data_IF_564507227310
#
_entry.id   IF_564507227310
#
_cell.length_a   1.000
_cell.length_b   1.000
_cell.length_c   1.000
_cell.angle_alpha   90.00
_cell.angle_beta   90.00
_cell.angle_gamma   90.00
#
_symmetry.space_group_name_H-M   'P 1'
#
loop_
_entity.id
_entity.type
_entity.pdbx_description
1 polymer ?
#
# COMPACT_ATOMS: atom_id res chain seq x y z
N UNK A 1 -33.72 4.50 36.30
CA UNK A 1 -33.87 6.17 36.43
C UNK A 1 -32.74 7.11 35.74
N UNK A 2 -31.08 6.53 36.26
CA UNK A 2 -30.12 7.43 35.73
C UNK A 2 -30.34 6.92 34.05
N UNK A 3 -30.38 5.90 33.66
CA UNK A 3 -29.85 5.86 31.96
C UNK A 3 -30.92 6.65 30.98
N UNK A 4 -32.08 6.83 31.47
CA UNK A 4 -33.29 7.48 31.20
C UNK A 4 -32.70 9.00 31.08
N UNK A 5 -32.29 9.42 32.06
CA UNK A 5 -32.09 10.20 32.67
C UNK A 5 -30.88 10.79 31.29
N UNK A 6 -29.65 9.99 30.98
CA UNK A 6 -28.50 9.94 30.18
C UNK A 6 -28.83 10.62 28.85
N UNK A 7 -29.96 9.90 28.43
CA UNK A 7 -30.89 9.82 27.11
C UNK A 7 -30.84 11.52 26.53
N UNK A 8 -31.67 11.39 27.90
CA UNK A 8 -32.35 13.21 27.51
C UNK A 8 -31.34 13.99 28.02
N UNK A 9 -30.25 14.06 28.90
CA UNK A 9 -29.31 14.98 29.19
C UNK A 9 -28.20 14.96 27.81
N UNK A 10 -28.00 13.95 26.95
CA UNK A 10 -27.16 14.02 25.53
C UNK A 10 -28.42 14.72 24.49
N UNK A 11 -29.27 14.52 24.41
CA UNK A 11 -30.32 15.05 23.34
C UNK A 11 -30.45 17.11 23.47
N UNK A 12 -30.22 16.99 25.06
CA UNK A 12 -30.55 18.75 25.77
C UNK A 12 -29.19 19.42 25.42
N UNK A 13 -28.05 18.67 25.44
CA UNK A 13 -26.53 19.38 25.87
C UNK A 13 -26.01 18.77 24.21
N UNK A 14 -27.22 18.47 22.92
CA UNK A 14 -26.54 17.77 21.99
C UNK A 14 -24.98 18.71 21.35
N UNK A 15 -25.33 19.86 21.28
CA UNK A 15 -24.06 21.00 21.03
C UNK A 15 -22.72 20.82 21.55
N UNK A 16 -22.63 20.97 22.86
CA UNK A 16 -21.53 20.65 23.38
C UNK A 16 -20.81 18.94 23.29
N UNK A 17 -21.69 17.81 23.34
CA UNK A 17 -21.32 16.69 23.21
C UNK A 17 -21.01 16.07 21.73
N UNK A 18 -21.33 17.12 20.70
CA UNK A 18 -21.17 16.90 19.09
C UNK A 18 -19.87 17.43 19.09
N UNK A 19 -19.27 18.26 19.51
CA UNK A 19 -17.82 18.54 19.72
C UNK A 19 -16.89 17.87 19.84
N UNK A 20 -17.17 17.03 20.69
CA UNK A 20 -16.25 15.44 21.39
C UNK A 20 -16.22 14.39 20.21
N UNK A 21 -17.98 14.21 20.12
CA UNK A 21 -18.41 13.07 19.14
C UNK A 21 -17.84 13.52 17.22
N UNK A 22 -17.30 14.48 16.95
CA UNK A 22 -16.40 15.14 15.58
C UNK A 22 -15.01 14.85 15.94
N UNK A 23 -14.57 15.15 16.92
CA UNK A 23 -13.48 15.19 17.01
C UNK A 23 -12.66 13.81 16.84
N UNK A 24 -13.27 12.57 17.86
CA UNK A 24 -13.77 11.14 17.81
C UNK A 24 -13.75 10.89 16.34
N UNK A 25 -14.58 10.89 15.66
CA UNK A 25 -15.04 10.73 14.64
C UNK A 25 -14.30 10.73 13.79
N UNK A 26 -13.57 11.99 13.72
CA UNK A 26 -12.56 12.22 12.57
C UNK A 26 -10.98 12.03 12.69
N UNK A 27 -10.74 11.70 13.80
CA UNK A 27 -9.59 11.09 14.07
C UNK A 27 -9.07 9.48 14.03
N UNK A 28 -10.92 9.06 14.31
CA UNK A 28 -10.69 7.59 13.63
C UNK A 28 -10.89 7.39 12.74
N UNK A 29 -12.08 8.04 11.68
CA UNK A 29 -11.70 8.27 10.14
C UNK A 29 -10.83 8.11 9.77
N UNK A 30 -9.52 9.50 9.94
CA UNK A 30 -8.32 9.07 9.16
C UNK A 30 -7.16 8.20 9.35
N UNK A 31 -7.72 7.61 10.96
CA UNK A 31 -6.83 6.66 10.72
C UNK A 31 -7.57 5.44 10.76
N UNK A 32 -8.29 5.12 10.46
CA UNK A 32 -8.93 3.71 9.90
C UNK A 32 -8.97 4.19 8.46
N UNK A 33 -9.09 5.29 7.80
CA UNK A 33 -9.01 5.55 5.92
C UNK A 33 -7.50 4.85 5.50
N UNK A 34 -6.94 5.42 6.26
CA UNK A 34 -5.28 5.72 5.90
C UNK A 34 -4.19 4.64 6.18
N UNK A 35 -4.89 3.59 7.42
CA UNK A 35 -4.54 2.53 7.36
C UNK A 35 -5.23 1.28 6.55
N UNK A 36 -6.36 1.37 6.07
CA UNK A 36 -6.99 0.48 5.42
C UNK A 36 -6.45 0.82 4.28
N UNK A 37 -6.14 2.20 3.65
CA UNK A 37 -5.32 1.92 2.39
C UNK A 37 -3.98 1.27 2.23
N UNK A 38 -2.91 1.76 3.17
CA UNK A 38 -1.63 1.38 3.32
C UNK A 38 -1.23 -0.21 3.64
N UNK A 39 -2.89 -0.25 4.14
CA UNK A 39 -2.03 -2.39 4.74
C UNK A 39 -3.04 -3.05 4.00
N UNK A 40 -4.05 -2.36 3.04
CA UNK A 40 -4.14 -2.78 1.77
C UNK A 40 -3.59 -2.92 0.85
N UNK A 41 -2.79 -1.92 0.32
CA UNK A 41 -1.39 -1.63 -0.64
C UNK A 41 -0.64 -2.61 -0.26
N UNK A 42 0.28 -2.91 0.83
CA UNK A 42 0.70 -3.83 1.34
C UNK A 42 0.34 -5.35 1.17
N UNK A 43 -0.65 -5.55 1.80
CA UNK A 43 -1.48 -6.98 1.68
C UNK A 43 -1.38 -7.41 0.35
N UNK A 44 -1.85 -5.97 -0.47
CA UNK A 44 -1.84 -6.81 -2.09
C UNK A 44 -0.65 -7.14 -2.98
N UNK A 45 0.47 -6.28 -2.35
CA UNK A 45 1.90 -6.50 -3.00
C UNK A 45 2.34 -7.73 -2.86
N UNK A 46 2.36 -7.64 -1.63
CA UNK A 46 3.14 -9.29 -0.69
C UNK A 46 2.25 -10.37 -1.29
N UNK A 47 0.81 -10.27 -1.78
CA UNK A 47 0.41 -11.60 -2.44
C UNK A 47 0.96 -11.81 -4.14
N UNK A 48 1.13 -10.45 -4.85
CA UNK A 48 1.44 -9.85 -6.28
C UNK A 48 2.82 -10.75 -6.11
N UNK A 49 3.70 -10.19 -5.27
CA UNK A 49 4.85 -10.76 -5.44
C UNK A 49 5.36 -12.06 -5.20
N UNK A 50 4.27 -12.94 -4.43
CA UNK A 50 4.20 -14.18 -3.91
C UNK A 50 3.90 -14.85 -5.15
N UNK A 51 2.53 -14.50 -6.07
CA UNK A 51 1.86 -15.40 -7.02
C UNK A 51 2.30 -15.14 -8.44
N UNK A 52 2.66 -13.92 -8.33
CA UNK A 52 3.79 -14.00 -9.80
C UNK A 52 5.23 -13.95 -9.53
N UNK A 53 5.53 -14.66 -8.65
CA UNK A 53 7.21 -14.86 -8.30
C UNK A 53 8.07 -13.91 -8.55
N UNK A 54 8.39 -12.50 -7.99
CA UNK A 54 8.78 -11.98 -8.05
C UNK A 54 10.35 -11.87 -7.56
N UNK A 55 11.72 -11.72 -8.21
CA UNK A 55 12.96 -12.46 -8.14
C UNK A 55 13.44 -11.77 -6.40
N UNK A 56 14.86 -12.95 -6.19
CA UNK A 56 15.19 -11.90 -5.35
C UNK A 56 16.24 -11.17 -5.56
N UNK A 57 16.78 -11.70 -6.39
CA UNK A 57 17.96 -10.98 -6.69
C UNK A 57 17.71 -10.68 -8.41
N UNK A 58 18.77 -9.01 -8.90
CA UNK A 58 19.03 -8.87 -10.01
C UNK A 58 20.63 -9.15 -10.74
N UNK A 59 20.88 -9.46 -11.38
CA UNK A 59 22.51 -9.69 -11.81
C UNK A 59 22.42 -9.21 -13.41
N UNK A 60 23.08 -8.12 -13.48
CA UNK A 60 23.47 -7.34 -14.83
C UNK A 60 25.00 -7.33 -14.92
N UNK A 61 25.11 -7.93 -16.42
CA UNK A 61 26.11 -8.06 -16.71
C UNK A 61 26.51 -7.67 -18.69
N UNK A 62 27.62 -7.75 -19.42
CA UNK A 62 27.30 -7.68 -20.82
C UNK A 62 26.82 -8.72 -21.41
N UNK A 63 27.06 -10.02 -20.87
CA UNK A 63 26.78 -11.29 -21.27
C UNK A 63 26.77 -11.85 -20.23
N UNK A 64 25.61 -12.89 -20.28
CA UNK A 64 25.49 -13.92 -19.45
C UNK A 64 25.07 -15.30 -20.03
N UNK A 65 26.27 -15.76 -20.15
CA UNK A 65 26.32 -17.04 -20.99
C UNK A 65 25.73 -18.39 -20.21
N UNK A 66 25.58 -19.31 -21.40
CA UNK A 66 24.88 -20.53 -20.40
C UNK A 66 25.43 -21.89 -19.43
N UNK A 67 27.32 -21.28 -19.05
CA UNK A 67 28.13 -21.56 -18.37
C UNK A 67 27.73 -21.30 -17.14
N UNK A 68 27.30 -19.53 -17.17
CA UNK A 68 27.28 -18.64 -15.79
C UNK A 68 25.59 -19.33 -15.91
N UNK A 69 24.83 -19.46 -16.21
CA UNK A 69 23.29 -20.11 -16.21
C UNK A 69 23.40 -21.35 -14.92
N UNK A 70 23.97 -22.14 -15.56
CA UNK A 70 24.06 -23.58 -14.98
C UNK A 70 25.38 -22.84 -13.53
N UNK A 71 26.06 -22.59 -13.58
CA UNK A 71 27.11 -22.25 -12.52
C UNK A 71 26.12 -21.25 -11.48
N UNK A 72 25.14 -20.50 -11.66
CA UNK A 72 23.88 -19.63 -10.60
C UNK A 72 23.26 -20.73 -10.77
N UNK A 73 22.59 -21.42 -11.31
CA UNK A 73 21.87 -23.02 -11.00
C UNK A 73 22.30 -23.53 -9.65
N UNK A 74 23.29 -23.86 -9.24
CA UNK A 74 24.69 -24.92 -8.83
C UNK A 74 24.57 -24.19 -7.48
N UNK A 75 24.60 -22.59 -7.51
CA UNK A 75 24.33 -22.93 -5.65
C UNK A 75 23.54 -22.84 -5.12
N UNK A 76 23.81 -23.01 -3.99
CA UNK A 76 22.94 -23.17 -2.45
C UNK A 76 22.01 -22.52 -2.11
N UNK A 77 20.91 -23.34 -2.30
CA UNK A 77 19.58 -22.44 -1.96
C UNK A 77 18.91 -21.23 -3.16
N UNK A 78 19.85 -21.58 -4.69
CA UNK A 78 19.44 -21.09 -5.73
C UNK A 78 18.09 -21.67 -6.01
N UNK A 79 16.65 -21.52 -6.28
CA UNK A 79 15.49 -21.94 -7.21
C UNK A 79 15.32 -22.53 -8.10
N UNK A 80 15.67 -21.14 -8.77
CA UNK A 80 15.61 -21.11 -9.69
C UNK A 80 15.84 -19.79 -11.12
N UNK A 81 16.81 -19.46 -12.07
CA UNK A 81 17.35 -18.71 -12.42
C UNK A 81 17.27 -18.60 -13.98
N UNK A 82 16.11 -17.14 -14.28
CA UNK A 82 15.65 -16.77 -15.40
C UNK A 82 16.65 -15.52 -16.38
N UNK A 83 17.20 -15.66 -17.50
CA UNK A 83 18.11 -14.47 -18.46
C UNK A 83 17.17 -13.89 -19.46
N UNK A 84 17.21 -12.77 -19.59
CA UNK A 84 16.99 -11.88 -20.44
C UNK A 84 17.77 -11.08 -20.84
N UNK A 85 17.34 -10.09 -22.38
CA UNK A 85 18.37 -9.25 -22.63
C UNK A 85 17.11 -7.79 -23.01
N UNK A 86 17.80 -7.38 -21.61
CA UNK A 86 16.83 -5.67 -21.85
C UNK A 86 17.48 -4.67 -22.21
N UNK A 87 16.79 -4.19 -22.84
CA UNK A 87 16.93 -3.11 -24.19
C UNK A 87 16.06 -2.25 -24.15
N UNK A 88 16.64 -0.15 -24.56
CA UNK A 88 15.56 0.40 -24.67
C UNK A 88 15.29 0.69 -26.00
N UNK A 89 14.18 0.78 -26.31
CA UNK A 89 13.44 0.86 -27.89
C UNK A 89 12.48 2.30 -28.04
N UNK A 90 12.34 2.77 -29.10
CA UNK A 90 11.71 3.76 -29.39
C UNK A 90 10.17 3.10 -30.39
N UNK A 91 8.57 3.80 -29.71
CA UNK A 91 7.74 3.16 -29.96
C UNK A 91 7.01 4.30 -31.72
N UNK A 92 7.70 3.53 -32.49
CA UNK A 92 7.48 4.67 -33.78
C UNK A 92 5.47 4.67 -33.80
N UNK A 93 5.63 6.32 -34.47
CA UNK A 93 4.33 6.37 -34.67
C UNK A 93 3.64 7.38 -33.68
N UNK A 94 4.76 7.29 -32.24
CA UNK A 94 3.91 8.14 -31.18
C UNK A 94 5.23 9.22 -30.86
N UNK A 95 5.04 9.91 -30.53
CA UNK A 95 6.07 11.24 -30.12
C UNK A 95 6.45 10.78 -28.51
N UNK A 96 7.98 10.85 -28.51
CA UNK A 96 9.11 10.33 -27.51
C UNK A 96 8.87 9.39 -26.48
N UNK A 97 8.15 8.44 -26.71
CA UNK A 97 7.79 6.99 -26.17
C UNK A 97 9.34 5.96 -26.21
N UNK A 98 9.54 5.79 -25.20
CA UNK A 98 10.57 4.51 -25.42
C UNK A 98 9.89 3.67 -24.47
N UNK A 99 10.45 1.92 -24.92
CA UNK A 99 9.89 0.94 -24.15
C UNK A 99 10.97 0.48 -23.38
N UNK A 100 11.51 0.16 -22.55
CA UNK A 100 12.03 -1.04 -22.04
C UNK A 100 11.44 -2.47 -22.36
N UNK A 101 12.86 -2.69 -23.62
CA UNK A 101 12.39 -4.04 -24.27
C UNK A 101 13.10 -5.24 -23.65
N UNK A 102 11.90 -6.04 -23.08
CA UNK A 102 12.42 -7.38 -22.42
C UNK A 102 12.53 -8.66 -23.34
N UNK A 103 13.26 -8.77 -23.50
CA UNK A 103 13.54 -10.61 -24.45
C UNK A 103 13.78 -11.38 -23.50
N UNK A 104 12.93 -12.32 -23.44
CA UNK A 104 12.86 -13.16 -22.11
C UNK A 104 13.14 -14.87 -22.80
N UNK A 105 14.04 -15.41 -22.18
CA UNK A 105 14.77 -16.84 -22.41
C UNK A 105 13.09 -17.71 -21.75
N UNK A 106 13.12 -17.33 -20.70
CA UNK A 106 11.88 -17.73 -19.91
C UNK A 106 10.77 -16.75 -18.96
N UNK A 107 9.82 -17.55 -18.60
CA UNK A 107 9.14 -16.43 -17.84
C UNK A 107 8.37 -17.42 -16.87
N UNK A 108 9.31 -18.06 -15.51
CA UNK A 108 9.24 -18.28 -14.67
C UNK A 108 9.24 -17.76 -13.08
N UNK A 109 10.24 -16.52 -13.48
CA UNK A 109 10.17 -15.41 -12.58
C UNK A 109 9.86 -14.71 -12.95
N UNK A 110 9.62 -13.58 -11.93
CA UNK A 110 8.53 -12.36 -12.28
C UNK A 110 7.87 -12.35 -13.43
N UNK A 111 6.69 -13.15 -13.71
CA UNK A 111 5.75 -13.96 -14.38
C UNK A 111 4.72 -12.63 -14.54
N UNK A 112 4.35 -12.75 -15.76
CA UNK A 112 3.47 -11.58 -16.66
C UNK A 112 2.03 -11.78 -15.46
N UNK A 113 1.17 -11.24 -14.98
CA UNK A 113 -0.04 -11.04 -15.06
C UNK A 113 -0.68 -10.66 -16.30
N UNK A 114 -1.64 -11.25 -17.00
CA UNK A 114 -2.02 -10.77 -17.90
C UNK A 114 -3.95 -10.09 -18.01
N UNK A 115 -3.76 -8.56 -18.06
CA UNK A 115 -4.81 -8.00 -17.85
C UNK A 115 -5.77 -8.39 -18.81
N UNK A 116 -5.34 -8.30 -20.39
CA UNK A 116 -6.41 -8.40 -21.52
C UNK A 116 -5.19 -9.47 -22.71
N UNK A 117 -6.02 -10.23 -23.23
CA UNK A 117 -5.27 -11.11 -24.49
C UNK A 117 -4.59 -12.56 -24.31
N UNK A 118 -3.26 -12.61 -24.36
CA UNK A 118 -2.91 -14.18 -24.89
C UNK A 118 -2.34 -14.61 -23.12
N UNK A 119 -1.69 -15.30 -22.97
CA UNK A 119 -0.93 -15.72 -21.74
C UNK A 119 0.48 -15.53 -22.50
N UNK A 120 1.25 -15.05 -21.98
CA UNK A 120 2.87 -15.61 -22.43
C UNK A 120 3.07 -17.45 -22.60
N UNK A 121 3.85 -17.35 -23.90
CA UNK A 121 4.22 -18.74 -24.31
C UNK A 121 5.69 -18.67 -25.18
N UNK A 122 6.67 -18.66 -25.05
CA UNK A 122 8.09 -18.81 -25.59
C UNK A 122 7.54 -19.52 -26.73
N UNK A 123 6.79 -19.78 -27.33
CA UNK A 123 6.61 -20.30 -28.50
C UNK A 123 5.63 -19.46 -29.93
N UNK A 124 5.35 -18.64 -28.65
CA UNK A 124 4.43 -17.54 -29.66
C UNK A 124 5.04 -16.16 -29.74
N UNK A 125 4.75 -15.78 -31.46
CA UNK A 125 5.49 -14.82 -32.14
C UNK A 125 4.49 -13.42 -32.13
N UNK A 126 5.30 -12.38 -30.98
CA UNK A 126 4.64 -11.49 -30.69
C UNK A 126 4.73 -10.38 -29.28
N UNK A 127 3.99 -10.03 -29.02
CA UNK A 127 4.72 -8.84 -28.03
C UNK A 127 3.39 -8.87 -27.20
N UNK A 128 3.89 -8.72 -26.02
CA UNK A 128 2.79 -8.67 -24.41
C UNK A 128 3.31 -7.08 -24.08
N UNK A 129 2.23 -5.87 -23.85
CA UNK A 129 2.95 -4.59 -23.71
C UNK A 129 2.31 -4.29 -22.38
N UNK A 130 3.26 -2.86 -21.95
CA UNK A 130 2.43 -2.31 -20.98
C UNK A 130 1.03 -2.20 -20.91
N UNK A 131 0.37 -2.45 -19.97
CA UNK A 131 -1.26 -2.36 -19.84
C UNK A 131 -1.86 -1.14 -19.36
N UNK A 132 -0.27 0.08 -18.86
CA UNK A 132 -1.34 0.91 -18.42
C UNK A 132 -0.51 2.49 -19.34
N UNK A 133 0.50 2.08 -19.79
CA UNK A 133 1.06 2.64 -21.07
C UNK A 133 -0.12 2.63 -22.42
N UNK A 134 -0.51 0.93 -22.51
CA UNK A 134 -1.51 0.80 -23.78
C UNK A 134 -2.54 1.65 -23.46
N UNK A 135 -3.58 2.02 -22.13
CA UNK A 135 -4.31 2.69 -22.03
C UNK A 135 -4.28 4.20 -22.70
N UNK A 136 -3.14 4.51 -22.55
CA UNK A 136 -2.85 5.77 -22.41
C UNK A 136 -2.61 6.45 -24.05
N UNK A 137 -2.44 5.05 -24.74
CA UNK A 137 -1.88 5.07 -26.39
C UNK A 137 -3.16 4.62 -26.75
N UNK A 138 -4.06 3.95 -26.56
CA UNK A 138 -5.27 3.39 -26.47
C UNK A 138 -4.55 2.14 -27.69
N UNK A 139 -3.54 1.66 -27.12
CA UNK A 139 -3.60 0.44 -27.61
C UNK A 139 -4.27 -0.82 -27.39
N UNK A 140 -4.61 -1.43 -28.27
CA UNK A 140 -5.09 -2.56 -28.37
C UNK A 140 -4.31 -4.42 -28.54
N UNK A 141 -5.03 -5.23 -28.27
CA UNK A 141 -4.36 -6.39 -28.46
C UNK A 141 -5.06 -6.86 -29.60
N UNK A 142 -4.22 -7.25 -30.55
CA UNK A 142 -4.64 -7.38 -31.98
C UNK A 142 -3.24 -6.31 -32.35
N UNK A 143 -3.18 -5.31 -32.23
CA UNK A 143 -2.85 -4.28 -33.13
C UNK A 143 -1.08 -4.57 -33.34
N UNK A 144 -0.72 -3.69 -34.42
CA UNK A 144 0.80 -4.20 -34.53
C UNK A 144 1.41 -2.77 -34.55
N UNK A 145 2.29 -2.98 -33.63
CA UNK A 145 3.80 -1.95 -33.14
C UNK A 145 4.87 -2.02 -34.11
N UNK A 146 5.29 -0.79 -34.33
CA UNK A 146 6.66 -0.50 -35.03
C UNK A 146 8.01 -0.42 -33.62
N UNK A 147 8.89 -1.03 -33.56
CA UNK A 147 9.68 -0.58 -32.80
C UNK A 147 10.83 -0.41 -33.39
N UNK A 148 11.70 0.61 -32.89
CA UNK A 148 12.69 1.23 -33.16
C UNK A 148 13.66 0.69 -32.25
N UNK A 149 14.48 -0.88 -32.53
CA UNK A 149 15.91 -1.38 -31.90
C UNK A 149 16.90 -1.15 -32.59
N UNK A 150 17.81 -0.14 -31.97
CA UNK A 150 19.20 0.20 -32.59
C UNK A 150 19.14 0.63 -34.12
N UNK A 151 18.18 1.46 -34.52
CA UNK A 151 18.00 2.01 -35.78
C UNK A 151 17.13 0.78 -36.53
N UNK A 152 17.31 -0.41 -36.58
CA UNK A 152 16.43 -1.68 -37.35
C UNK A 152 14.67 -1.48 -36.67
N UNK A 153 13.95 -1.71 -37.79
CA UNK A 153 12.31 -1.55 -37.24
C UNK A 153 11.61 -2.63 -37.30
N UNK A 154 11.25 -2.78 -35.99
CA UNK A 154 10.78 -4.18 -35.14
C UNK A 154 8.54 -4.22 -35.85
N UNK A 155 8.16 -4.83 -36.63
CA UNK A 155 6.66 -4.88 -36.86
C UNK A 155 6.39 -6.32 -35.81
N UNK A 156 5.52 -5.98 -34.81
CA UNK A 156 4.94 -7.02 -34.00
C UNK A 156 3.95 -6.66 -33.70
N UNK A 157 3.06 -8.04 -33.58
CA UNK A 157 1.45 -7.86 -33.06
C UNK A 157 1.11 -8.49 -31.25
N UNK A 158 0.81 -7.13 -30.73
CA UNK A 158 0.14 -7.40 -29.56
C UNK A 158 -0.54 -8.22 -29.40
N UNK A 159 -0.03 -9.50 -28.13
CA UNK A 159 -0.72 -10.81 -27.67
C UNK A 159 -1.14 -10.40 -26.63
N UNK A 160 -1.02 -9.75 -25.53
CA UNK A 160 -1.33 -9.40 -24.34
C UNK A 160 -1.05 -8.27 -24.45
N UNK A 161 -2.40 -7.38 -23.14
CA UNK A 161 -1.70 -6.87 -22.45
C UNK A 161 -1.38 -6.82 -20.48
N UNK A 162 0.07 -6.36 -19.89
CA UNK A 162 0.46 -7.53 -19.32
C UNK A 162 0.92 -6.02 -18.02
N UNK A 163 0.75 -6.57 -16.62
CA UNK A 163 1.81 -6.09 -15.65
C UNK A 163 2.82 -7.15 -14.81
N UNK A 164 3.79 -6.63 -14.95
CA UNK A 164 4.50 -7.61 -13.77
C UNK A 164 5.19 -7.32 -12.45
N UNK A 165 5.34 -8.02 -11.20
CA UNK A 165 5.33 -7.81 -10.41
C UNK A 165 6.69 -6.95 -10.20
N UNK A 166 8.12 -7.06 -11.21
CA UNK A 166 9.17 -5.92 -10.87
C UNK A 166 9.14 -4.60 -11.66
N UNK A 167 7.64 -4.20 -12.14
CA UNK A 167 7.20 -2.82 -12.31
C UNK A 167 6.00 -2.38 -11.59
N UNK A 168 6.39 -2.75 -10.55
CA UNK A 168 4.80 -2.15 -9.72
C UNK A 168 5.40 -0.51 -9.21
N UNK A 169 6.32 0.11 -9.12
CA UNK A 169 6.71 1.48 -9.20
C UNK A 169 7.93 1.93 -10.39
N UNK A 170 7.11 1.82 -11.33
CA UNK A 170 8.02 1.77 -12.88
C UNK A 170 7.87 3.42 -13.13
N UNK A 171 9.32 4.14 -12.94
CA UNK A 171 9.45 5.11 -13.79
C UNK A 171 10.46 5.65 -14.75
N UNK A 172 10.68 5.94 -15.44
CA UNK A 172 11.69 6.06 -16.47
C UNK A 172 13.41 6.55 -15.41
N UNK A 173 13.43 6.96 -14.76
CA UNK A 173 14.50 7.70 -14.51
C UNK A 173 14.51 7.99 -12.67
N UNK A 174 15.21 8.42 -11.98
CA UNK A 174 14.99 9.09 -10.99
C UNK A 174 14.88 10.48 -10.85
N UNK A 175 14.70 10.82 -12.05
CA UNK A 175 14.10 12.67 -11.74
C UNK A 175 12.99 12.67 -11.87
N UNK A 176 11.79 11.27 -12.01
CA UNK A 176 10.72 11.21 -11.79
C UNK A 176 9.93 10.85 -10.65
N UNK A 177 9.63 11.44 -10.10
CA UNK A 177 9.01 11.34 -8.25
C UNK A 177 7.79 10.42 -8.51
N UNK A 178 7.05 10.65 -9.47
CA UNK A 178 5.92 9.34 -9.39
C UNK A 178 5.72 8.53 -10.75
N UNK A 179 5.25 7.74 -11.31
CA UNK A 179 4.97 6.94 -12.44
C UNK A 179 4.15 7.87 -13.02
N UNK A 180 4.59 7.94 -14.73
CA UNK A 180 2.99 8.91 -15.54
C UNK A 180 2.56 7.69 -16.52
N UNK A 181 3.57 6.76 -16.75
CA UNK A 181 2.56 5.98 -17.91
C UNK A 181 2.32 6.98 -19.01
N UNK A 182 3.17 8.05 -19.40
CA UNK A 182 2.80 8.44 -20.84
C UNK A 182 3.70 8.06 -22.02
N UNK A 183 4.89 8.43 -21.38
CA UNK A 183 5.88 8.45 -22.44
C UNK A 183 7.36 7.00 -22.06
N UNK A 184 6.90 6.56 -21.32
CA UNK A 184 8.13 5.29 -20.70
C UNK A 184 6.90 4.08 -20.56
N UNK A 185 7.31 2.80 -20.69
CA UNK A 185 6.26 1.72 -20.63
C UNK A 185 7.70 0.54 -20.71
N UNK A 186 6.95 -0.90 -21.13
CA UNK A 186 7.71 -2.00 -20.80
C UNK A 186 6.87 -2.60 -21.91
N UNK A 187 7.77 -3.61 -22.33
CA UNK A 187 7.34 -4.43 -23.77
C UNK A 187 8.18 -5.99 -23.41
N UNK A 188 7.26 -7.03 -23.47
CA UNK A 188 8.18 -8.50 -23.41
C UNK A 188 7.72 -9.22 -25.10
N UNK A 189 9.01 -10.07 -25.13
CA UNK A 189 8.89 -10.81 -26.32
C UNK A 189 9.56 -12.01 -25.96
N UNK A 190 9.55 -12.71 -26.49
CA UNK A 190 9.99 -14.33 -26.95
C UNK A 190 11.41 -14.32 -27.23
N UNK A 191 12.54 -14.76 -26.95
CA UNK A 191 14.06 -14.54 -27.48
C UNK A 191 13.95 -15.00 -29.33
N UNK A 192 12.85 -16.57 -29.17
CA UNK A 192 12.52 -16.45 -31.02
C UNK A 192 12.08 -15.00 -31.71
N UNK A 193 11.14 -14.59 -30.61
CA UNK A 193 10.70 -13.58 -32.28
C UNK A 193 11.88 -12.33 -32.17
N UNK A 194 12.69 -12.09 -31.00
CA UNK A 194 13.48 -11.46 -31.34
C UNK A 194 14.56 -11.88 -32.17
N UNK A 195 15.01 -12.79 -32.31
CA UNK A 195 15.87 -13.64 -32.97
C UNK A 195 15.26 -13.52 -34.71
N UNK A 196 14.23 -14.02 -34.89
CA UNK A 196 13.34 -13.60 -36.05
C UNK A 196 13.16 -12.69 -36.62
N UNK A 197 13.15 -11.60 -35.73
CA UNK A 197 12.85 -10.24 -36.35
C UNK A 197 14.14 -9.44 -36.52
N UNK A 198 15.16 -9.50 -35.77
CA UNK A 198 16.56 -8.87 -35.75
C UNK A 198 17.65 -9.94 -36.90
N UNK A 199 17.61 -10.97 -37.18
CA UNK A 199 18.53 -12.21 -37.48
C UNK A 199 19.67 -12.45 -36.82
N UNK A 200 19.73 -11.63 -35.24
CA UNK A 200 20.57 -12.20 -34.62
C UNK A 200 20.59 -12.85 -33.37
N UNK A 201 21.61 -13.65 -33.00
CA UNK A 201 21.38 -14.41 -31.75
C UNK A 201 21.03 -13.30 -30.47
N UNK A 202 20.10 -13.82 -29.52
CA UNK A 202 20.13 -13.05 -28.08
C UNK A 202 21.75 -13.26 -27.12
N UNK A 203 21.78 -12.16 -26.92
CA UNK A 203 23.06 -11.98 -25.69
C UNK A 203 22.54 -11.59 -24.50
N UNK A 204 22.22 -12.07 -23.62
CA UNK A 204 21.64 -12.05 -22.22
C UNK A 204 22.04 -10.88 -21.44
N UNK A 205 21.34 -9.96 -21.02
CA UNK A 205 22.41 -8.71 -20.50
C UNK A 205 21.57 -8.87 -18.66
N UNK A 206 20.77 -9.75 -18.52
CA UNK A 206 20.14 -9.28 -17.03
C UNK A 206 19.81 -11.03 -16.71
N UNK A 207 19.91 -11.33 -15.51
CA UNK A 207 19.65 -12.17 -14.99
C UNK A 207 18.23 -12.01 -13.46
N UNK A 208 17.43 -13.19 -13.52
CA UNK A 208 16.88 -12.74 -12.25
C UNK A 208 16.81 -14.04 -11.53
N UNK A 209 17.36 -14.05 -10.34
CA UNK A 209 17.41 -15.10 -9.51
C UNK A 209 16.27 -15.48 -8.63
N UNK A 210 15.66 -16.37 -8.48
CA UNK A 210 14.57 -16.82 -7.29
C UNK A 210 15.57 -17.78 -6.47
N UNK A 211 15.04 -17.46 -4.87
CA UNK A 211 15.69 -18.05 -3.63
C UNK A 211 14.88 -18.99 -2.72
N UNK A 212 15.25 -19.89 -2.54
CA UNK A 212 13.82 -20.87 -1.94
C UNK A 212 13.85 -20.55 -0.50
N UNK A 213 14.36 -19.38 0.58
CA UNK A 213 13.49 -18.66 1.48
C UNK A 213 14.51 -17.36 1.56
N UNK A 214 14.25 -16.38 2.18
CA UNK A 214 13.81 -14.72 2.50
C UNK A 214 15.33 -14.77 3.18
N UNK A 215 16.08 -15.70 4.14
CA UNK A 215 16.75 -15.65 5.11
C UNK A 215 18.44 -15.92 4.36
N UNK A 216 18.28 -16.36 3.14
CA UNK A 216 19.50 -17.14 2.32
C UNK A 216 19.33 -15.97 1.42
N UNK A 217 18.86 -15.11 0.81
CA UNK A 217 19.27 -13.94 -0.48
C UNK A 217 20.98 -13.26 0.02
N UNK A 218 20.69 -12.76 1.10
CA UNK A 218 22.01 -12.48 1.53
C UNK A 218 23.34 -13.33 1.42
N UNK A 219 23.58 -14.50 1.57
CA UNK A 219 24.03 -15.70 1.55
C UNK A 219 24.29 -16.23 0.01
N UNK A 220 23.04 -16.14 -0.75
CA UNK A 220 23.39 -16.22 -2.15
C UNK A 220 24.17 -14.95 -2.75
N UNK A 221 23.57 -13.78 -2.76
CA UNK A 221 24.09 -12.83 -3.20
C UNK A 221 25.96 -12.79 -2.81
N UNK A 222 26.15 -12.76 -1.86
CA UNK A 222 27.98 -13.11 -1.26
C UNK A 222 28.15 -13.58 -2.02
N UNK A 223 28.00 -15.21 -2.25
CA UNK A 223 28.12 -16.36 -3.05
C UNK A 223 28.77 -15.62 -4.69
N UNK A 224 27.41 -15.24 -5.32
CA UNK A 224 27.53 -15.05 -6.64
C UNK A 224 28.71 -13.82 -6.63
N UNK A 225 28.04 -12.87 -5.69
CA UNK A 225 29.48 -11.79 -6.04
C UNK A 225 30.97 -12.56 -5.84
N UNK A 226 31.25 -13.37 -4.97
CA UNK A 226 31.98 -14.11 -4.67
C UNK A 226 32.74 -14.91 -6.22
N UNK A 227 32.15 -15.64 -6.57
CA UNK A 227 32.60 -16.54 -7.95
C UNK A 227 32.33 -16.08 -8.72
N UNK A 228 31.49 -14.87 -9.31
CA UNK A 228 31.30 -14.08 -10.43
C UNK A 228 31.83 -12.87 -10.55
N UNK A 229 32.21 -12.52 -11.63
CA UNK A 229 32.47 -10.58 -12.02
C UNK A 229 31.43 -10.27 -12.29
N UNK A 230 30.25 -10.56 -12.02
CA UNK A 230 28.95 -9.53 -13.03
C UNK A 230 29.43 -7.79 -12.77
N UNK A 231 28.92 -7.33 -13.46
CA UNK A 231 29.07 -5.70 -13.17
C UNK A 231 27.80 -5.18 -11.89
N UNK A 232 26.82 -5.92 -11.81
CA UNK A 232 26.22 -5.69 -10.56
C UNK A 232 25.20 -6.81 -9.88
N UNK A 233 24.85 -6.84 -8.83
CA UNK A 233 24.46 -7.95 -8.27
C UNK A 233 23.32 -7.22 -7.21
N UNK A 234 22.16 -7.04 -7.21
CA UNK A 234 21.19 -6.12 -6.75
C UNK A 234 19.79 -7.06 -6.27
N UNK A 235 19.58 -6.71 -4.86
CA UNK A 235 18.35 -7.74 -4.07
C UNK A 235 16.98 -6.61 -4.36
N UNK A 236 16.34 -7.10 -3.53
CA UNK A 236 14.59 -6.38 -3.50
C UNK A 236 15.14 -4.79 -2.58
N UNK A 237 15.63 -4.88 -1.70
CA UNK A 237 15.74 -3.55 -1.14
C UNK A 237 16.89 -2.32 -2.11
N UNK A 238 17.43 -2.82 -2.86
CA UNK A 238 18.07 -2.14 -4.02
C UNK A 238 17.53 -2.03 -5.12
N UNK A 239 16.41 -2.34 -5.40
CA UNK A 239 15.48 -2.44 -6.69
C UNK A 239 15.11 -1.12 -6.80
N UNK A 240 14.57 -0.73 -7.54
CA UNK A 240 14.11 0.92 -7.37
C UNK A 240 13.06 1.02 -7.66
N UNK A 241 11.92 -0.39 -7.88
CA UNK A 241 10.81 -0.03 -8.24
C UNK A 241 10.29 -0.91 -6.73
N UNK A 242 10.81 -1.63 -6.25
CA UNK A 242 10.68 -2.74 -5.36
C UNK A 242 10.53 -1.19 -4.06
N UNK A 243 11.87 -0.63 -4.06
CA UNK A 243 12.15 0.00 -2.33
C UNK A 243 11.30 1.52 -2.59
N UNK A 244 10.94 2.20 -3.68
CA UNK A 244 10.21 2.97 -4.27
C UNK A 244 8.72 2.47 -3.75
N UNK A 245 8.48 1.87 -4.28
CA UNK A 245 6.85 1.28 -3.31
C UNK A 245 7.23 1.10 -1.73
N UNK A 246 8.26 0.23 -1.32
CA UNK A 246 8.04 0.22 -0.08
C UNK A 246 8.06 1.08 0.60
N UNK A 247 8.84 2.51 0.23
CA UNK A 247 9.11 3.94 0.74
C UNK A 247 7.75 4.51 0.87
N UNK A 248 7.30 4.51 -0.07
CA UNK A 248 5.57 4.84 0.16
C UNK A 248 4.49 4.03 1.56
N UNK A 249 4.52 3.07 1.56
CA UNK A 249 3.96 2.15 2.11
C UNK A 249 4.51 2.80 3.32
N UNK A 250 5.78 2.75 3.77
CA UNK A 250 6.73 2.99 5.18
C UNK A 250 6.10 4.20 5.40
N UNK A 251 5.79 5.19 4.67
CA UNK A 251 5.64 6.60 4.73
C UNK A 251 4.51 6.64 5.76
N UNK A 252 3.38 6.10 4.84
CA UNK A 252 2.43 6.31 5.14
C UNK A 252 1.89 5.71 6.94
N UNK A 253 2.34 4.27 6.58
CA UNK A 253 2.43 3.80 7.68
C UNK A 253 2.81 4.52 9.53
N UNK A 254 4.05 5.72 8.79
CA UNK A 254 4.22 6.91 10.05
C UNK A 254 3.73 7.68 10.23
N UNK A 255 2.48 8.49 9.02
CA UNK A 255 1.99 9.32 9.27
C UNK A 255 1.02 9.20 10.40
N UNK A 256 0.05 7.97 10.28
CA UNK A 256 -1.32 7.90 10.10
C UNK A 256 -1.69 7.93 11.96
N UNK A 257 -0.37 7.17 12.40
CA UNK A 257 -0.51 7.41 14.00
C UNK A 257 -0.09 8.86 15.09
N UNK A 258 0.74 9.59 13.72
CA UNK A 258 1.18 10.98 14.22
C UNK A 258 -0.15 12.18 13.93
N UNK A 259 -0.89 11.35 12.78
CA UNK A 259 -2.44 11.89 12.64
C UNK A 259 -3.25 12.06 14.10
N UNK A 260 -3.32 10.43 14.48
CA UNK A 260 -4.57 10.10 15.54
C UNK A 260 -4.10 10.81 16.47
N UNK A 261 -2.31 10.83 16.69
CA UNK A 261 -2.19 11.50 18.21
C UNK A 261 -2.46 12.75 18.30
N UNK A 262 -2.55 13.46 17.26
CA UNK A 262 -2.95 14.53 17.43
C UNK A 262 -4.32 14.44 17.30
N UNK A 263 -5.31 14.23 16.73
CA UNK A 263 -6.49 14.66 16.71
C UNK A 263 -7.13 13.84 17.78
N UNK A 264 -6.45 13.02 18.99
CA UNK A 264 -6.66 12.33 20.24
C UNK A 264 -6.40 13.91 20.97
N UNK A 265 -5.16 14.02 20.76
CA UNK A 265 -4.99 15.00 22.06
C UNK A 265 -6.18 16.47 21.95
N UNK A 266 -6.60 17.16 20.48
CA UNK A 266 -7.58 17.66 20.86
C UNK A 266 -9.02 17.52 21.18
N UNK A 267 -8.95 15.80 20.98
CA UNK A 267 -10.42 15.50 21.56
C UNK A 267 -10.30 15.39 23.00
N UNK A 268 -8.98 14.87 23.61
CA UNK A 268 -8.75 14.80 24.88
C UNK A 268 -8.65 16.45 25.70
N UNK A 269 -8.47 17.08 25.29
CA UNK A 269 -8.72 18.99 25.80
C UNK A 269 -10.20 19.35 25.54
N UNK A 270 -10.78 19.08 24.59
CA UNK A 270 -12.31 19.32 24.43
C UNK A 270 -13.13 18.41 25.28
N UNK A 271 -13.11 17.29 25.82
CA UNK A 271 -13.57 16.65 26.33
C UNK A 271 -13.44 16.92 28.24
N UNK A 272 -11.93 17.60 28.64
CA UNK A 272 -11.88 18.19 29.60
C UNK A 272 -12.57 19.04 29.70
N UNK A 273 -12.67 20.05 28.59
CA UNK A 273 -13.35 21.44 28.88
C UNK A 273 -14.81 21.44 29.00
N UNK A 274 -15.37 20.30 28.08
CA UNK A 274 -16.54 20.16 28.07
C UNK A 274 -16.93 19.62 29.09
N UNK A 275 -16.44 18.70 29.73
CA UNK A 275 -17.26 18.05 30.99
C UNK A 275 -16.80 18.54 32.60
N UNK A 276 -15.50 19.18 32.18
CA UNK A 276 -15.76 20.38 33.60
C UNK A 276 -17.13 21.49 33.13
N UNK A 277 -17.28 21.62 32.70
CA UNK A 277 -18.20 22.91 31.82
C UNK A 277 -19.56 22.49 32.08
N UNK A 278 -20.09 21.08 31.44
CA UNK A 278 -20.94 20.58 32.03
C UNK A 278 -21.43 19.92 33.30
N UNK A 279 -20.52 19.47 33.89
CA UNK A 279 -20.61 19.16 35.34
C UNK A 279 -20.72 20.08 36.37
N UNK A 280 -20.50 21.20 36.28
CA UNK A 280 -20.93 22.85 36.93
C UNK A 280 -22.05 23.03 36.58
N UNK A 281 -22.24 22.80 35.53
CA UNK A 281 -23.76 23.11 35.45
C UNK A 281 -25.14 22.19 36.03
N UNK A 282 -24.47 21.22 35.83
CA UNK A 282 -25.88 20.01 36.75
C UNK A 282 -25.40 20.24 38.33
N UNK A 283 -24.27 21.09 38.54
CA UNK A 283 -24.20 21.14 40.52
C UNK A 283 -25.64 21.26 40.88
N UNK A 284 -26.47 21.67 41.21
CA UNK A 284 -27.98 21.23 41.78
C UNK A 284 -28.29 20.30 41.32
N UNK A 285 -28.27 19.70 40.51
CA UNK A 285 -29.31 18.47 40.06
C UNK A 285 -28.08 17.26 40.76
N UNK A 286 -26.87 17.67 40.73
CA UNK A 286 -26.00 16.38 41.49
C UNK A 286 -25.82 16.40 43.09
N UNK A 287 -26.26 17.68 43.85
CA UNK A 287 -26.94 17.65 45.09
C UNK A 287 -28.47 17.07 45.23
N UNK A 288 -28.86 17.25 44.47
CA UNK A 288 -30.14 16.61 44.71
C UNK A 288 -30.48 14.90 44.70
N UNK A 289 -29.07 14.56 43.87
CA UNK A 289 -29.24 12.74 43.87
C UNK A 289 -28.59 12.64 44.99
N UNK A 290 -27.49 13.46 45.49
CA UNK A 290 -26.77 12.99 47.19
C UNK A 290 -27.62 13.33 48.13
N UNK A 291 -28.44 14.63 47.93
CA UNK A 291 -29.29 14.13 49.28
C UNK A 291 -30.62 13.11 48.94
N UNK A 292 -31.19 12.41 48.09
CA UNK A 292 -31.49 11.33 47.87
C UNK A 292 -30.98 10.28 48.05
N UNK A 293 -29.56 10.30 48.49
CA UNK A 293 -29.01 8.93 49.02
C UNK A 293 -27.86 8.29 48.00
N UNK A 294 -27.88 8.71 47.01
CA UNK A 294 -27.50 8.06 45.51
C UNK A 294 -25.90 8.09 45.42
N UNK A 295 -24.94 7.31 45.75
CA UNK A 295 -23.65 7.11 46.40
C UNK A 295 -23.27 7.60 45.45
N UNK A 296 -21.50 7.96 45.62
CA UNK A 296 -20.91 8.96 44.68
C UNK A 296 -20.23 8.12 43.85
N UNK A 297 -19.92 6.43 43.80
CA UNK A 297 -19.76 5.96 42.63
C UNK A 297 -20.59 5.98 41.26
N UNK A 298 -22.22 5.55 42.00
CA UNK A 298 -23.12 5.78 40.82
C UNK A 298 -23.42 6.98 40.07
N UNK A 299 -23.23 8.32 40.58
CA UNK A 299 -22.99 9.26 40.05
C UNK A 299 -22.00 9.61 39.09
N UNK A 300 -20.65 9.00 39.40
CA UNK A 300 -19.33 8.67 38.75
C UNK A 300 -19.88 8.47 37.63
N UNK A 301 -20.07 7.10 37.70
CA UNK A 301 -20.51 5.99 36.48
C UNK A 301 -21.42 6.46 35.30
N UNK A 302 -22.48 7.57 36.08
CA UNK A 302 -23.49 7.99 35.35
C UNK A 302 -22.84 9.09 34.52
N UNK A 303 -21.75 9.95 35.14
CA UNK A 303 -21.14 11.02 34.11
C UNK A 303 -20.29 10.52 32.97
N UNK A 304 -19.36 8.99 33.13
CA UNK A 304 -18.58 8.67 32.48
C UNK A 304 -19.16 7.63 31.27
N UNK A 305 -20.72 7.45 31.62
CA UNK A 305 -21.30 7.05 30.79
C UNK A 305 -21.49 8.09 29.17
N UNK A 306 -21.25 9.50 29.51
CA UNK A 306 -21.35 9.70 28.77
C UNK A 306 -20.29 10.08 27.68
N UNK A 307 -19.04 10.30 28.23
CA UNK A 307 -17.72 9.86 27.11
C UNK A 307 -17.74 8.79 26.79
N UNK A 308 -17.99 7.66 27.65
CA UNK A 308 -17.91 6.15 26.73
C UNK A 308 -18.75 5.99 25.52
N UNK A 309 -20.29 6.46 25.74
CA UNK A 309 -21.35 6.31 24.85
C UNK A 309 -21.21 7.08 23.49
N UNK A 310 -20.31 8.40 23.82
CA UNK A 310 -20.17 9.31 22.51
C UNK A 310 -19.10 8.72 21.84
N UNK A 311 -17.97 8.59 22.71
CA UNK A 311 -16.61 7.88 22.27
C UNK A 311 -16.75 6.82 21.08
N UNK A 312 -17.47 5.69 21.86
CA UNK A 312 -17.69 4.17 21.06
C UNK A 312 -18.65 4.44 19.62
N UNK A 313 -19.80 5.52 19.87
CA UNK A 313 -20.58 5.60 18.79
C UNK A 313 -19.60 6.48 17.77
N UNK A 314 -19.01 7.35 17.97
CA UNK A 314 -17.97 8.30 16.94
C UNK A 314 -16.75 7.50 16.99
N UNK A 315 -16.22 6.16 17.63
CA UNK A 315 -14.68 5.59 17.02
C UNK A 315 -15.55 4.88 16.25
N UNK A 316 -16.78 3.95 16.35
CA UNK A 316 -17.24 2.87 15.21
C UNK A 316 -18.00 3.59 14.05
N UNK A 317 -18.13 4.79 14.69
CA UNK A 317 -18.63 5.49 13.09
C UNK A 317 -17.25 5.57 12.01
N UNK A 318 -16.71 6.40 12.82
CA UNK A 318 -15.24 6.88 12.11
C UNK A 318 -14.36 5.92 11.53
N UNK A 319 -14.62 4.61 12.10
CA UNK A 319 -13.96 3.19 11.36
C UNK A 319 -14.27 2.57 10.86
N UNK A 320 -16.00 2.80 10.66
CA UNK A 320 -16.72 2.47 9.13
C UNK A 320 -16.78 2.97 8.22
N UNK A 321 -16.69 4.33 8.53
CA UNK A 321 -16.71 5.19 7.39
C UNK A 321 -15.47 5.87 6.93
N UNK A 322 -14.10 5.69 7.59
CA UNK A 322 -12.92 6.13 7.01
C UNK A 322 -12.42 4.95 6.37
N UNK A 323 -12.67 3.43 6.53
CA UNK A 323 -12.66 2.20 5.99
C UNK A 323 -12.90 2.05 4.80
N UNK A 324 -14.39 2.27 4.52
CA UNK A 324 -15.32 2.50 3.39
C UNK A 324 -15.19 3.80 2.53
N UNK A 325 -14.87 5.12 2.63
CA UNK A 325 -14.68 6.13 1.87
C UNK A 325 -12.98 6.51 1.59
N UNK A 326 -12.58 6.78 3.30
CA UNK A 326 -11.19 7.29 2.58
C UNK A 326 -10.51 6.51 2.18
N UNK A 327 -10.27 5.38 2.54
CA UNK A 327 -9.73 3.90 2.22
C UNK A 327 -9.70 3.80 0.65
N UNK A 328 -10.64 3.73 0.31
CA UNK A 328 -11.11 3.42 -1.05
C UNK A 328 -10.81 4.94 -2.51
N UNK A 329 -11.41 5.77 -1.60
CA UNK A 329 -11.02 7.23 -2.12
C UNK A 329 -8.89 7.66 -2.16
N UNK A 330 -8.27 6.70 -1.11
CA UNK A 330 -6.58 6.99 -1.43
C UNK A 330 -6.41 5.90 -2.70
N UNK A 331 -7.12 4.53 -2.46
CA UNK A 331 -6.83 3.56 -3.81
C UNK A 331 -7.18 4.05 -5.18
N UNK A 332 -8.00 4.52 -5.10
CA UNK A 332 -8.75 5.30 -6.42
C UNK A 332 -7.92 6.22 -7.56
N UNK A 333 -7.24 7.00 -6.00
CA UNK A 333 -6.24 8.02 -6.33
C UNK A 333 -4.88 7.67 -6.82
N UNK A 334 -4.33 6.41 -6.26
CA UNK A 334 -3.44 6.26 -6.49
C UNK A 334 -2.72 4.88 -7.27
N UNK A 335 -3.91 4.22 -7.36
CA UNK A 335 -3.91 3.18 -8.68
C UNK A 335 -3.57 3.18 -9.85
N UNK A 336 -3.67 4.61 -10.26
CA UNK A 336 -2.82 4.86 -11.41
C UNK A 336 -1.23 5.18 -11.56
N UNK A 337 -0.71 5.07 -10.35
CA UNK A 337 0.34 4.94 -9.95
C UNK A 337 1.28 3.64 -10.04
N UNK A 338 0.45 2.87 -9.57
CA UNK A 338 1.39 1.36 -8.93
C UNK A 338 0.41 0.27 -9.77
N UNK A 339 1.39 -0.24 -10.63
CA UNK A 339 1.00 -1.29 -11.63
C UNK A 339 0.46 -2.38 -11.13
N UNK A 340 -0.18 -2.71 -10.43
CA UNK A 340 -0.43 -3.54 -9.50
C UNK A 340 -2.24 -4.12 -9.33
N UNK A 341 -2.27 -5.28 -9.76
CA UNK A 341 -3.31 -5.63 -10.08
C UNK A 341 -4.23 -5.95 -8.39
N UNK A 342 -5.51 -6.01 -8.56
CA UNK A 342 -6.63 -6.33 -7.14
C UNK A 342 -6.16 -5.31 -6.09
N UNK A 343 -5.62 -4.22 -6.08
CA UNK A 343 -5.85 -3.29 -4.97
C UNK A 343 -7.28 -2.88 -3.80
N UNK A 344 -7.08 -3.50 -2.60
CA UNK A 344 -8.16 -3.03 -1.90
C UNK A 344 -8.05 -2.90 -0.54
N UNK A 345 -8.87 -2.56 -0.11
CA UNK A 345 -8.83 -1.93 1.64
C UNK A 345 -8.45 -2.93 2.32
N UNK A 346 -7.88 -3.34 3.77
CA UNK A 346 -7.67 -3.79 4.69
C UNK A 346 -7.80 -3.75 5.81
N UNK A 347 -8.80 -4.47 6.25
CA UNK A 347 -9.13 -3.81 8.32
C UNK A 347 -8.22 -4.56 9.27
N UNK A 348 -6.77 -3.95 9.43
CA UNK A 348 -6.29 -5.12 10.65
C UNK A 348 -6.45 -4.85 11.93
N UNK A 349 -6.39 -5.58 12.80
CA UNK A 349 -6.69 -5.30 14.31
C UNK A 349 -6.30 -4.24 14.88
N UNK A 350 -5.30 -4.04 14.54
CA UNK A 350 -4.60 -2.67 14.91
C UNK A 350 -5.61 -1.09 14.90
N UNK A 351 -6.08 -1.28 13.95
CA UNK A 351 -7.37 -0.36 13.96
C UNK A 351 -8.83 -0.34 14.67
N UNK A 352 -8.57 -1.71 15.61
CA UNK A 352 -9.89 -2.20 16.79
C UNK A 352 -9.06 -1.48 17.52
N UNK A 353 -7.86 -2.35 17.90
CA UNK A 353 -7.39 -2.16 18.87
C UNK A 353 -7.61 -0.60 19.49
N UNK A 354 -6.44 0.24 18.00
CA UNK A 354 -7.02 1.94 19.13
C UNK A 354 -8.13 2.36 18.80
N UNK A 355 -9.42 1.77 18.07
CA UNK A 355 -10.90 2.20 18.44
C UNK A 355 -11.14 1.95 20.05
N UNK A 356 -10.67 0.84 20.50
CA UNK A 356 -10.81 0.22 22.08
C UNK A 356 -10.42 1.28 22.31
N UNK A 357 -8.81 1.54 22.42
CA UNK A 357 -8.14 2.53 23.21
C UNK A 357 -8.30 4.16 23.55
N UNK A 358 -9.18 4.20 22.51
CA UNK A 358 -9.57 5.56 21.93
C UNK A 358 -10.71 6.09 23.33
N UNK A 359 -11.70 4.69 23.14
CA UNK A 359 -12.92 4.75 24.35
C UNK A 359 -12.51 4.91 25.64
N UNK A 360 -11.49 3.81 25.83
CA UNK A 360 -10.82 4.14 27.08
C UNK A 360 -10.68 5.08 27.66
N UNK A 361 -9.21 5.74 26.96
CA UNK A 361 -8.95 7.11 27.05
C UNK A 361 -9.90 8.12 27.76
N UNK A 362 -10.87 8.17 26.10
CA UNK A 362 -11.94 9.26 26.64
C UNK A 362 -12.81 9.08 27.65
N UNK A 363 -13.24 8.43 28.09
CA UNK A 363 -13.53 7.30 29.31
C UNK A 363 -13.12 7.91 30.34
N UNK A 364 -11.89 7.36 30.50
CA UNK A 364 -10.96 7.88 32.12
C UNK A 364 -10.47 9.80 32.09
N UNK A 365 -10.38 10.24 30.80
CA UNK A 365 -10.32 11.41 31.20
C UNK A 365 -11.91 11.91 31.99
N UNK A 366 -13.47 11.48 30.97
CA UNK A 366 -14.09 12.21 31.49
C UNK A 366 -14.34 11.76 32.82
N UNK A 367 -13.93 10.41 33.42
CA UNK A 367 -13.67 9.79 34.82
C UNK A 367 -13.02 11.00 35.93
N UNK A 368 -11.73 11.26 35.44
CA UNK A 368 -10.81 12.40 35.72
C UNK A 368 -11.46 13.57 36.23
N UNK A 369 -11.99 14.23 35.29
CA UNK A 369 -12.83 15.69 34.84
C UNK A 369 -14.02 15.72 36.03
N UNK A 370 -14.80 14.40 35.70
CA UNK A 370 -15.52 14.45 36.83
C UNK A 370 -15.21 14.75 38.17
N UNK A 371 -14.51 13.53 38.59
CA UNK A 371 -14.18 13.46 39.67
C UNK A 371 -13.70 15.02 40.69
N UNK A 372 -12.66 15.34 40.03
CA UNK A 372 -12.13 16.95 40.03
C UNK A 372 -13.16 17.98 40.88
N UNK A 373 -14.38 17.84 40.01
CA UNK A 373 -15.50 18.99 40.29
C UNK A 373 -16.08 18.15 41.41
N UNK A 374 -16.86 16.98 41.45
CA UNK A 374 -17.52 16.49 42.55
C UNK A 374 -16.97 16.49 43.46
N UNK A 375 -15.43 16.92 44.07
CA UNK A 375 -15.05 16.77 45.25
C UNK A 375 -15.22 18.29 45.75
N UNK A 376 -14.40 18.85 44.46
CA UNK A 376 -15.27 20.71 44.95
C UNK A 376 -16.47 20.88 45.41
N UNK A 377 -17.50 20.31 44.58
CA UNK A 377 -18.60 20.65 45.45
C UNK A 377 -19.42 19.55 46.79
N UNK A 378 -17.92 18.86 47.39
CA UNK A 378 -18.54 18.54 48.67
C UNK A 378 -17.64 19.15 49.81
N UNK A 379 -17.04 20.13 50.03
CA UNK A 379 -17.12 20.64 50.82
C UNK A 379 -17.52 22.21 50.45
#
# INVERSE_FOLDING_TARGET
MLRRKLYRDLWHYKGQFFTIFLMVFIGMLAFSGIHGYMDGMNESAKAYYKEYNLQDLWITNTNISDSDLERLKSIDHVHDVNRALVLNSKLKGYKDVTLETNVLEENTISKMYVVKGEKYASNKKGVWFDSYLAEYLNIHVGDTLKLDVSGQTLKLKVKGLVNTPDHVYFVKDSTEIFPTHKNYGFIYMAADTFQDAMNVDVTYNKAYVDVDKKNNVSSVKKAIQKNFNFLSVTDRDASFSYAGYQSEVEEGQTYAPVFTGLFLMIAILSVMSTMNRFVRQQRVQIGTLKALGFKNRKIYMHYIGFGFMISLVAAVLGVVVGYLTIGQFFIDMEASYFEMPNIHTVLLPVVIQTAVLVVALISLVTYLSSRKILKETAS
#
